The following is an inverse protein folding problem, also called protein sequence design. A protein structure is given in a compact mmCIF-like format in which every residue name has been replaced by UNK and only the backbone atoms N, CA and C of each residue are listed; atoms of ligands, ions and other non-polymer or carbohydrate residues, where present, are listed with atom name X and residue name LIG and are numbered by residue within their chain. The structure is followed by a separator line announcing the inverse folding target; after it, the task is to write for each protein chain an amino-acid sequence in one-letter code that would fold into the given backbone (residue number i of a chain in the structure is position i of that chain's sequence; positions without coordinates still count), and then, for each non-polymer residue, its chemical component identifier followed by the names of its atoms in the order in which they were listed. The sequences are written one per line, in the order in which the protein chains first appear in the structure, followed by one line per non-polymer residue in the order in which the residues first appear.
data_IF_320278133847
#
_entry.id   IF_320278133847
#
_cell.length_a   1.000
_cell.length_b   1.000
_cell.length_c   1.000
_cell.angle_alpha   90.00
_cell.angle_beta   90.00
_cell.angle_gamma   90.00
#
_symmetry.space_group_name_H-M   'P 1'
#
loop_
_entity.id
_entity.type
_entity.pdbx_description
1 polymer ?
#
# COMPACT_ATOMS: atom_id res chain seq x y z
N UNK A 1 0.14 10.05 -17.02
CA UNK A 1 0.38 8.62 -16.37
C UNK A 1 -0.45 8.78 -15.06
N UNK A 2 -1.47 7.65 -14.86
CA UNK A 2 -2.00 7.96 -13.45
C UNK A 2 -0.95 7.89 -12.45
N UNK A 3 -1.25 8.14 -11.50
CA UNK A 3 0.38 8.30 -10.15
C UNK A 3 0.68 7.12 -9.67
N UNK A 4 1.60 6.45 -9.93
CA UNK A 4 2.16 5.60 -9.44
C UNK A 4 1.86 4.64 -7.91
N UNK A 5 2.37 3.72 -7.38
CA UNK A 5 2.07 3.58 -6.15
C UNK A 5 3.47 3.80 -5.11
N UNK A 6 3.22 4.23 -4.14
CA UNK A 6 4.69 4.62 -3.16
C UNK A 6 4.72 3.72 -2.22
N UNK A 7 6.07 3.30 -1.60
CA UNK A 7 5.71 2.86 -0.46
C UNK A 7 7.56 3.44 0.77
N UNK A 8 7.40 2.98 1.71
CA UNK A 8 8.62 3.62 2.73
C UNK A 8 8.49 2.82 3.84
N UNK A 9 9.77 2.25 3.96
CA UNK A 9 10.59 1.62 5.50
C UNK A 9 10.34 2.41 6.26
N UNK A 10 9.76 2.02 7.86
CA UNK A 10 10.79 1.91 8.82
C UNK A 10 12.25 2.17 8.99
N UNK A 11 13.29 2.66 8.49
CA UNK A 11 15.06 2.86 8.39
C UNK A 11 15.21 4.19 9.10
N UNK A 12 17.05 3.81 9.01
CA UNK A 12 17.26 5.41 9.74
C UNK A 12 16.97 6.53 8.53
N UNK A 13 16.86 6.22 6.98
CA UNK A 13 16.40 6.91 5.76
C UNK A 13 15.17 6.80 5.36
N UNK A 14 14.46 7.72 5.60
CA UNK A 14 13.03 7.75 5.21
C UNK A 14 12.91 8.00 4.25
N UNK A 15 12.69 7.76 2.74
CA UNK A 15 12.30 7.81 1.56
C UNK A 15 11.73 6.98 1.27
N UNK A 16 10.51 7.59 0.79
CA UNK A 16 9.20 7.28 -0.07
C UNK A 16 9.75 7.09 -1.55
N UNK A 17 9.59 5.54 -2.27
CA UNK A 17 9.95 5.00 -3.58
C UNK A 17 8.76 5.08 -3.97
N UNK A 18 8.74 5.48 -5.43
CA UNK A 18 7.91 5.29 -6.32
C UNK A 18 7.69 4.07 -7.02
N UNK A 19 6.88 3.35 -7.76
CA UNK A 19 7.04 2.12 -7.96
C UNK A 19 5.38 1.56 -8.75
N UNK A 20 5.38 0.47 -9.81
CA UNK A 20 4.47 -0.22 -10.07
C UNK A 20 3.11 -0.97 -9.43
N UNK A 21 4.41 -1.54 -8.11
CA UNK A 21 3.83 -2.55 -7.54
C UNK A 21 5.03 -2.41 -5.87
N UNK A 22 4.43 -2.87 -4.79
CA UNK A 22 5.05 -3.10 -3.52
C UNK A 22 4.84 -4.37 -3.03
N UNK A 23 6.02 -4.93 -2.78
CA UNK A 23 5.87 -6.51 -2.18
C UNK A 23 5.75 -6.36 -0.28
N UNK A 24 5.48 -7.09 0.40
CA UNK A 24 5.30 -7.17 1.82
C UNK A 24 6.53 -8.37 1.96
N UNK A 25 7.81 -8.06 2.91
CA UNK A 25 8.82 -8.58 3.61
C UNK A 25 8.04 -9.62 4.56
N UNK A 26 7.14 -9.62 5.22
CA UNK A 26 6.73 -10.35 6.19
C UNK A 26 5.75 -11.36 5.94
N UNK A 27 5.32 -12.55 6.64
CA UNK A 27 4.40 -13.62 6.61
C UNK A 27 2.86 -12.79 6.94
N UNK A 28 2.77 -11.63 7.93
CA UNK A 28 1.81 -11.20 7.86
C UNK A 28 1.83 -9.60 8.21
N UNK A 29 0.66 -8.93 8.07
CA UNK A 29 0.48 -7.71 8.19
C UNK A 29 -0.78 -7.03 8.81
N UNK A 30 -0.84 -6.48 9.23
CA UNK A 30 -2.62 -5.18 9.48
C UNK A 30 -1.65 -4.15 8.68
N UNK A 31 -3.18 -4.16 7.78
CA UNK A 31 -3.76 -2.86 6.77
C UNK A 31 -3.97 -1.89 7.51
N UNK A 32 -3.74 -0.71 7.35
CA UNK A 32 -4.79 0.59 8.31
C UNK A 32 -4.95 1.68 7.16
N UNK A 33 -6.45 1.20 7.08
CA UNK A 33 -6.62 2.88 5.71
C UNK A 33 -7.60 3.79 6.30
N UNK A 34 -7.45 4.77 6.19
CA UNK A 34 -6.92 5.96 6.27
C UNK A 34 -7.45 5.81 8.31
N UNK A 35 -6.41 5.19 8.65
CA UNK A 35 -6.26 5.60 10.38
C UNK A 35 -7.32 4.51 10.33
N UNK A 36 -8.16 3.38 9.83
CA UNK A 36 -8.74 2.18 10.15
C UNK A 36 -7.85 1.17 10.30
N UNK A 37 -7.61 0.82 11.34
CA UNK A 37 -6.97 -1.18 11.19
C UNK A 37 -7.94 -2.24 10.41
N UNK A 38 -7.66 -2.70 9.38
CA UNK A 38 -8.68 -4.02 8.96
C UNK A 38 -8.85 -4.82 9.95
N UNK A 39 -10.06 -5.47 10.36
CA UNK A 39 -10.06 -6.30 10.82
C UNK A 39 -9.73 -7.93 11.20
N UNK A 40 -9.00 -7.89 10.21
CA UNK A 40 -7.66 -9.23 10.11
C UNK A 40 -7.14 -9.23 9.78
N UNK A 41 -5.45 -9.68 9.97
CA UNK A 41 -4.29 -9.51 9.32
C UNK A 41 -4.56 -9.89 8.12
N UNK A 42 -3.77 -9.67 7.03
CA UNK A 42 -3.79 -9.77 5.60
C UNK A 42 -2.27 -10.94 5.50
N UNK A 43 -2.37 -12.19 5.07
CA UNK A 43 -1.44 -12.51 4.68
C UNK A 43 0.25 -11.75 3.68
N UNK A 44 1.52 -12.55 3.22
CA UNK A 44 2.06 -11.53 2.43
C UNK A 44 1.62 -11.46 1.22
N UNK A 45 1.49 -10.33 0.68
CA UNK A 45 0.75 -9.99 -0.14
C UNK A 45 1.20 -8.93 -1.31
N UNK A 46 1.81 -8.56 -2.77
CA UNK A 46 2.06 -7.61 -3.53
C UNK A 46 0.83 -6.45 -3.65
N UNK A 47 1.09 -5.20 -3.73
CA UNK A 47 0.12 -4.43 -3.80
C UNK A 47 0.37 -3.45 -5.05
N UNK A 48 -0.62 -4.10 -6.06
CA UNK A 48 -0.62 -2.76 -7.32
C UNK A 48 -1.06 -1.33 -6.89
N UNK A 49 -1.05 -0.66 -8.05
CA UNK A 49 -1.59 0.18 -8.37
C UNK A 49 -3.15 -0.01 -8.76
N UNK A 50 -3.98 0.57 -8.26
CA UNK A 50 -5.58 0.38 -8.85
C UNK A 50 -5.76 0.47 -10.11
N UNK A 51 -6.29 -0.25 -11.04
CA UNK A 51 -6.36 -0.04 -12.63
C UNK A 51 -7.89 0.90 -13.38
N UNK A 52 -8.70 0.51 -11.75
CA UNK A 52 -9.89 0.97 -12.30
C UNK A 52 -9.47 2.95 -11.65
N UNK A 53 -10.02 3.67 -12.60
CA UNK A 53 -10.37 5.21 -11.75
C UNK A 53 -10.73 5.26 -10.53
N UNK A 54 -11.04 6.09 -9.62
CA UNK A 54 -12.04 6.54 -8.45
C UNK A 54 -13.41 6.83 -9.03
N UNK A 55 -14.42 6.40 -8.91
CA UNK A 55 -15.68 7.10 -9.13
C UNK A 55 -15.78 7.81 -8.29
N UNK A 56 -16.60 9.03 -8.55
CA UNK A 56 -17.01 9.98 -7.70
C UNK A 56 -17.94 9.85 -7.46
N UNK A 57 -17.80 9.83 -5.96
CA UNK A 57 -19.32 9.69 -4.69
C UNK A 57 -20.03 11.56 -4.30
N UNK A 58 -21.00 11.40 -5.03
CA UNK A 58 -22.02 12.50 -4.50
C UNK A 58 -22.95 12.42 -3.38
#
# INVERSE_FOLDING_TARGET
AVPGLRARVPARWRRWVAGRAVQLGSTGVIVVRDGVPAPRPARRSTFYRNVEGWLAVR
#
